data_IF_392514827791
#
_entry.id   IF_392514827791
#
_cell.length_a   1.000
_cell.length_b   1.000
_cell.length_c   1.000
_cell.angle_alpha   90.00
_cell.angle_beta   90.00
_cell.angle_gamma   90.00
#
_symmetry.space_group_name_H-M   'P 1'
#
loop_
_entity.id
_entity.type
_entity.pdbx_description
1 polymer ?
#
# COMPACT_ATOMS: atom_id res chain seq x y z
N UNK A 1 14.92 0.50 -5.95
CA UNK A 1 13.47 0.51 -5.32
C UNK A 1 12.67 -0.12 -6.82
N UNK A 2 11.97 -1.08 -7.07
CA UNK A 2 11.21 -1.82 -8.01
C UNK A 2 9.87 -1.17 -8.60
N UNK A 3 9.26 -0.08 -7.19
CA UNK A 3 8.23 0.33 -7.36
C UNK A 3 7.78 1.11 -6.64
N UNK A 4 6.35 0.94 -6.77
CA UNK A 4 5.51 1.65 -5.23
C UNK A 4 4.18 0.49 -4.96
N UNK A 5 3.73 0.20 -3.80
CA UNK A 5 2.65 -0.30 -3.37
C UNK A 5 1.86 1.17 -2.63
N UNK A 6 0.33 0.53 -2.51
CA UNK A 6 -0.44 1.56 -2.19
C UNK A 6 -1.08 1.01 -0.83
N UNK A 7 -1.24 2.29 0.24
CA UNK A 7 -2.09 1.90 1.31
C UNK A 7 -3.28 1.87 0.84
N UNK A 8 -4.27 2.05 1.79
CA UNK A 8 -6.04 2.37 1.19
C UNK A 8 -6.58 3.36 1.44
N UNK A 9 -5.70 4.11 1.82
CA UNK A 9 -6.25 5.87 1.50
C UNK A 9 -5.34 5.92 -0.05
N UNK A 10 -4.59 5.52 -0.49
CA UNK A 10 -3.98 5.77 -1.46
C UNK A 10 -5.20 5.16 -2.74
N UNK A 11 -5.47 3.73 -2.99
CA UNK A 11 -6.45 3.31 -3.47
C UNK A 11 -7.41 4.02 -3.53
N UNK A 12 -7.86 4.63 -2.45
CA UNK A 12 -9.00 5.44 -2.63
C UNK A 12 -8.99 6.73 -3.22
N UNK A 13 -7.89 7.08 -3.19
CA UNK A 13 -7.66 8.31 -4.36
C UNK A 13 -7.42 8.17 -5.73
N UNK A 14 -7.03 7.07 -5.48
CA UNK A 14 -6.54 6.06 -6.88
C UNK A 14 -8.32 5.98 -7.78
N UNK A 15 -9.38 5.62 -7.20
CA UNK A 15 -10.49 5.35 -6.81
C UNK A 15 -11.14 6.64 -7.53
N UNK A 16 -10.95 7.56 -7.38
CA UNK A 16 -11.59 9.16 -7.67
C UNK A 16 -10.88 9.95 -8.96
N UNK A 17 -9.86 9.25 -9.62
CA UNK A 17 -9.29 9.26 -10.44
C UNK A 17 -8.87 11.36 -10.27
N UNK A 18 -8.18 11.79 -9.51
CA UNK A 18 -7.83 13.20 -9.46
C UNK A 18 -6.47 13.11 -10.39
N UNK A 19 -6.25 14.12 -10.92
CA UNK A 19 -5.55 14.34 -11.80
C UNK A 19 -4.49 14.24 -11.66
N UNK A 20 -3.92 15.12 -10.79
CA UNK A 20 -2.87 15.07 -9.86
C UNK A 20 -1.95 13.58 -9.72
N UNK A 21 -2.53 13.20 -8.82
CA UNK A 21 -2.45 11.31 -8.53
C UNK A 21 -1.60 10.63 -9.85
N UNK A 22 -2.87 10.83 -10.91
CA UNK A 22 -2.85 10.16 -12.04
C UNK A 22 -2.02 10.72 -12.73
N UNK A 23 -1.44 12.02 -12.61
CA UNK A 23 -0.07 12.33 -13.12
C UNK A 23 0.83 11.52 -12.81
N UNK A 24 1.17 11.41 -11.78
CA UNK A 24 2.27 11.32 -10.54
C UNK A 24 2.29 9.71 -11.20
N UNK A 25 1.53 9.19 -10.84
CA UNK A 25 1.44 7.26 -11.46
C UNK A 25 1.74 7.56 -12.70
N UNK A 26 1.55 8.00 -13.68
CA UNK A 26 1.91 7.71 -14.71
C UNK A 26 3.56 8.49 -15.17
N UNK A 27 4.08 9.00 -14.21
CA UNK A 27 5.28 9.76 -14.30
C UNK A 27 5.99 8.30 -14.12
N UNK A 28 5.93 7.81 -12.80
CA UNK A 28 6.12 6.57 -12.07
C UNK A 28 6.72 5.65 -13.20
N UNK A 29 5.34 5.09 -14.18
CA UNK A 29 5.51 3.98 -14.64
C UNK A 29 6.43 4.51 -15.87
N UNK A 30 6.10 5.58 -16.60
CA UNK A 30 7.24 6.07 -17.57
C UNK A 30 8.86 5.94 -17.23
N UNK A 31 9.25 6.35 -15.89
CA UNK A 31 10.25 5.72 -15.47
C UNK A 31 10.74 4.50 -14.98
N UNK A 32 9.76 3.84 -15.54
CA UNK A 32 9.78 1.90 -15.26
C UNK A 32 9.56 1.78 -13.41
N UNK A 33 9.02 2.49 -12.60
CA UNK A 33 8.30 2.19 -11.35
C UNK A 33 7.03 1.90 -11.34
N UNK A 34 6.82 0.58 -11.52
CA UNK A 34 5.44 0.51 -11.72
C UNK A 34 4.28 0.62 -9.98
N UNK A 35 3.35 0.88 -10.07
CA UNK A 35 2.42 1.30 -8.66
C UNK A 35 1.15 -0.10 -8.49
N UNK A 36 1.36 -1.06 -7.44
CA UNK A 36 0.48 -1.91 -7.78
C UNK A 36 0.13 -1.81 -6.47
N UNK A 37 -1.28 -2.97 -6.60
CA UNK A 37 -1.76 -3.12 -5.08
C UNK A 37 -1.31 -3.86 -4.46
N UNK A 38 -1.58 -4.16 -3.08
CA UNK A 38 -1.22 -5.39 -2.01
C UNK A 38 -2.19 -6.08 -1.64
N UNK A 39 -2.30 -7.49 -1.03
CA UNK A 39 -3.41 -8.22 -0.23
C UNK A 39 -4.09 -7.21 0.62
N UNK A 40 -2.94 -6.43 1.72
CA UNK A 40 -3.60 -5.66 2.54
C UNK A 40 -4.62 -4.47 1.60
N UNK A 41 -4.16 -3.65 1.34
CA UNK A 41 -4.64 -2.47 0.71
C UNK A 41 -5.81 -3.13 0.10
N UNK A 42 -5.51 -3.85 -0.44
CA UNK A 42 -7.12 -4.66 -1.71
C UNK A 42 -8.70 -4.86 -0.44
N UNK A 43 -7.55 -5.40 0.52
CA UNK A 43 -8.58 -6.40 1.40
C UNK A 43 -9.45 -5.11 1.85
N UNK A 44 -8.71 -4.15 2.65
CA UNK A 44 -9.51 -3.03 3.48
C UNK A 44 -10.23 -2.17 3.00
N UNK A 45 -10.14 -2.25 0.98
CA UNK A 45 -10.57 -0.83 0.22
C UNK A 45 -11.63 -2.06 -0.13
N UNK A 46 -11.43 -3.22 -0.65
CA UNK A 46 -12.66 -3.50 -0.85
C UNK A 46 -13.85 -4.13 0.02
N UNK A 47 -13.25 -4.17 1.57
CA UNK A 47 -14.54 -4.38 2.77
C UNK A 47 -15.04 -3.43 3.04
N UNK A 48 -14.09 -1.82 3.22
CA UNK A 48 -15.29 -1.01 3.00
C UNK A 48 -15.69 -0.72 1.94
N UNK A 49 -15.66 -0.84 0.52
CA UNK A 49 -17.08 -0.19 -0.40
C UNK A 49 -17.84 -1.10 -0.29
N UNK A 50 -17.44 -2.78 -0.20
CA UNK A 50 -18.79 -3.41 0.21
C UNK A 50 -19.90 -3.18 1.80
N UNK A 51 -19.21 -2.64 2.69
CA UNK A 51 -19.64 -2.34 3.50
C UNK A 51 -20.95 -0.55 3.06
N UNK A 52 -20.41 -0.36 2.56
CA UNK A 52 -21.39 0.89 1.62
C UNK A 52 -22.12 0.89 0.54
N UNK A 53 -21.82 -0.32 0.04
CA UNK A 53 -22.54 -1.10 -1.48
C UNK A 53 -21.90 -0.09 -2.32
N UNK A 54 -20.69 0.44 -2.68
CA UNK A 54 -20.05 1.39 -3.59
C UNK A 54 -20.31 0.57 -4.43
N UNK A 55 -20.92 0.18 -5.62
CA UNK A 55 -21.19 -0.56 -6.73
C UNK A 55 -20.31 0.59 -8.04
N UNK A 56 -20.30 1.25 -8.05
CA UNK A 56 -19.49 2.01 -8.86
C UNK A 56 -18.10 1.84 -8.75
N UNK A 57 -17.35 2.16 -7.20
CA UNK A 57 -16.05 2.21 -6.95
C UNK A 57 -15.39 0.17 -7.04
N UNK A 58 -16.63 -0.41 -6.62
CA UNK A 58 -16.50 -2.08 -6.46
C UNK A 58 -15.60 -2.49 -7.82
N UNK A 59 -16.81 -2.33 -9.11
CA UNK A 59 -16.67 -2.50 -10.56
C UNK A 59 -15.10 -1.68 -10.79
N UNK A 60 -14.66 -0.63 -10.25
CA UNK A 60 -13.80 0.15 -11.10
C UNK A 60 -12.28 -0.42 -10.49
N UNK A 61 -12.39 -0.64 -9.13
CA UNK A 61 -11.31 -1.76 -8.29
C UNK A 61 -11.32 -3.15 -8.79
N UNK A 62 -12.25 -3.85 -9.46
CA UNK A 62 -12.33 -4.75 -10.63
C UNK A 62 -11.52 -4.93 -11.53
N UNK A 63 -12.00 -3.55 -12.25
CA UNK A 63 -11.22 -3.51 -13.52
C UNK A 63 -9.46 -3.05 -13.22
N UNK A 64 -9.17 -2.59 -12.33
CA UNK A 64 -7.97 -2.27 -12.29
C UNK A 64 -6.92 -3.59 -11.64
N UNK A 65 -7.59 -4.59 -10.69
CA UNK A 65 -7.17 -6.09 -10.60
C UNK A 65 -7.19 -7.08 -11.27
N UNK A 66 -8.02 -6.69 -12.53
CA UNK A 66 -8.32 -7.16 -14.15
C UNK A 66 -6.67 -7.00 -14.68
N UNK A 67 -6.36 -5.83 -14.55
CA UNK A 67 -4.97 -5.59 -15.49
C UNK A 67 -3.66 -5.52 -15.14
N UNK A 68 -3.68 -5.68 -13.54
CA UNK A 68 -2.34 -5.88 -12.62
C UNK A 68 -2.64 -6.86 -11.51
N UNK A 69 -1.74 -7.37 -11.06
CA UNK A 69 -1.46 -8.22 -10.27
C UNK A 69 -1.40 -7.57 -8.79
N UNK A 70 -1.95 -8.59 -7.52
CA UNK A 70 -2.10 -7.92 -6.67
C UNK A 70 -1.13 -8.51 -5.89
N UNK A 71 0.35 -7.58 -4.99
CA UNK A 71 0.95 -8.50 -3.96
C UNK A 71 0.26 -9.33 -3.19
N UNK A 72 0.70 -10.80 -2.80
CA UNK A 72 0.19 -11.50 -2.13
C UNK A 72 1.33 -10.93 -0.88
N UNK A 73 0.45 -11.24 -0.09
CA UNK A 73 1.11 -11.78 1.48
C UNK A 73 1.70 -13.84 1.57
N UNK A 74 3.02 -13.60 1.53
CA UNK A 74 3.66 -14.76 1.45
C UNK A 74 4.13 -14.73 2.80
N UNK A 75 4.90 -15.91 2.56
CA UNK A 75 5.95 -16.53 3.63
C UNK A 75 7.17 -15.81 4.19
N UNK A 76 7.74 -15.86 3.05
CA UNK A 76 9.02 -14.25 2.92
C UNK A 76 8.05 -13.17 3.63
N UNK A 77 7.40 -12.23 3.24
CA UNK A 77 6.74 -11.03 4.11
C UNK A 77 6.40 -11.37 5.38
N UNK A 78 5.32 -12.21 5.84
CA UNK A 78 5.21 -13.13 7.06
C UNK A 78 6.55 -13.20 8.03
N UNK A 79 7.51 -13.49 7.61
CA UNK A 79 8.96 -13.96 8.26
C UNK A 79 9.13 -11.93 8.60
N UNK A 80 9.32 -11.54 7.37
CA UNK A 80 9.73 -10.14 7.81
C UNK A 80 9.06 -8.94 8.47
N UNK A 81 7.46 -9.46 8.53
CA UNK A 81 6.70 -9.00 9.77
C UNK A 81 6.38 -9.10 11.31
N UNK A 82 7.30 -10.60 11.48
CA UNK A 82 7.17 -10.81 13.09
C UNK A 82 8.54 -10.54 12.78
N UNK A 83 9.65 -10.09 12.39
CA UNK A 83 10.48 -9.54 12.71
C UNK A 83 10.96 -7.89 12.89
N UNK A 84 9.97 -7.48 12.13
CA UNK A 84 9.41 -6.02 12.50
C UNK A 84 9.00 -5.99 13.71
N UNK A 85 7.74 -6.57 13.89
CA UNK A 85 7.16 -6.72 14.97
C UNK A 85 8.02 -6.91 16.46
N UNK A 86 8.72 -7.66 16.37
CA UNK A 86 9.73 -7.89 17.36
C UNK A 86 10.41 -6.74 17.97
N UNK A 87 11.19 -6.23 16.81
CA UNK A 87 11.68 -4.96 17.12
C UNK A 87 11.17 -3.77 17.36
N UNK A 88 10.11 -3.76 16.71
CA UNK A 88 8.96 -2.40 17.10
C UNK A 88 8.36 -2.36 18.70
N UNK A 89 8.43 -3.83 19.15
CA UNK A 89 7.65 -4.09 20.86
C UNK A 89 9.02 -3.45 21.48
N UNK A 90 10.43 -4.08 21.37
CA UNK A 90 11.26 -4.16 21.94
C UNK A 90 11.59 -2.41 22.20
N UNK A 91 11.08 -1.55 21.14
CA UNK A 91 11.47 -0.21 21.30
C UNK A 91 10.12 0.96 21.58
N UNK A 92 9.00 -0.44 22.16
CA UNK A 92 7.71 0.42 22.44
C UNK A 92 6.93 1.47 21.16
N UNK A 93 6.93 0.88 20.23
CA UNK A 93 6.31 1.34 18.72
C UNK A 93 6.07 0.58 18.18
N UNK A 94 5.08 0.01 18.80
CA UNK A 94 4.06 -1.10 17.71
C UNK A 94 3.00 -0.26 17.37
N UNK A 95 2.74 -0.62 15.59
CA UNK A 95 1.86 -0.11 15.25
C UNK A 95 1.39 -1.97 14.72
N UNK A 96 -0.13 -0.75 14.10
CA UNK A 96 -1.27 -2.07 14.23
C UNK A 96 -0.53 -3.34 13.01
N UNK A 97 -1.36 -4.03 13.07
CA UNK A 97 -1.30 -5.47 11.84
C UNK A 97 -1.33 -5.59 10.85
N UNK A 98 -2.35 -5.10 10.34
CA UNK A 98 -2.38 -4.57 9.05
C UNK A 98 -0.71 -3.67 8.50
N UNK A 99 -1.02 -2.63 8.88
CA UNK A 99 0.01 -1.80 8.88
C UNK A 99 1.39 -2.24 8.57
N UNK A 100 2.06 -3.10 9.87
CA UNK A 100 3.04 -4.16 10.21
C UNK A 100 3.14 -4.93 8.52
N UNK A 101 1.88 -5.46 8.43
CA UNK A 101 2.00 -6.71 7.08
C UNK A 101 2.04 -5.88 5.82
N UNK A 102 1.77 -4.38 5.71
CA UNK A 102 2.37 -3.64 4.20
C UNK A 102 2.98 -3.65 4.56
N UNK A 103 3.96 -3.26 5.39
CA UNK A 103 5.03 -2.78 5.54
C UNK A 103 6.14 -3.73 4.94
N UNK A 104 5.88 -4.87 5.26
CA UNK A 104 6.40 -6.54 5.12
C UNK A 104 6.29 -6.78 3.88
N UNK A 105 5.15 -6.42 3.03
CA UNK A 105 5.15 -6.65 1.56
C UNK A 105 6.03 -5.74 0.97
N UNK A 106 6.10 -4.35 1.66
CA UNK A 106 7.00 -3.18 0.13
C UNK A 106 8.34 -3.69 1.07
N UNK A 107 8.75 -4.12 1.80
CA UNK A 107 10.06 -4.48 1.92
C UNK A 107 10.59 -5.59 1.23
N UNK A 108 9.40 -7.06 1.19
CA UNK A 108 9.49 -8.00 0.56
C UNK A 108 10.05 -7.91 -0.68
N UNK A 109 9.10 -6.65 -1.57
CA UNK A 109 9.31 -6.66 -3.01
C UNK A 109 10.59 -5.00 -3.49
N UNK A 110 10.74 -4.95 -2.20
CA UNK A 110 11.90 -3.74 -2.36
C UNK A 110 10.79 -2.52 -3.09
N UNK A 111 10.13 -2.40 -2.53
CA UNK A 111 8.70 -1.45 -2.88
C UNK A 111 8.87 -0.28 -2.16
N UNK A 112 8.63 1.62 -2.29
CA UNK A 112 8.39 2.32 -1.50
C UNK A 112 6.82 2.19 -1.73
N UNK A 113 6.63 2.09 -0.05
CA UNK A 113 4.82 2.07 0.27
C UNK A 113 4.27 3.55 0.75
N UNK A 114 3.25 3.77 -0.29
CA UNK A 114 2.47 5.09 -0.88
C UNK A 114 1.23 5.20 0.58
N UNK A 115 2.09 6.29 1.43
CA UNK A 115 0.92 6.05 2.97
C UNK A 115 0.71 8.02 3.30
N UNK A 116 -0.30 7.96 3.92
CA UNK A 116 -0.44 9.60 4.45
C UNK A 116 -0.29 9.10 5.82
N UNK A 117 -0.44 7.85 6.55
CA UNK A 117 0.32 7.68 7.66
C UNK A 117 1.75 7.92 7.99
N UNK A 118 2.50 8.70 7.22
CA UNK A 118 3.57 8.87 7.85
C UNK A 118 4.57 8.01 8.96
N UNK A 119 3.95 9.11 10.32
CA UNK A 119 4.20 9.12 11.47
C UNK A 119 4.25 7.59 12.05
N UNK A 120 3.37 6.74 11.58
CA UNK A 120 3.62 5.21 12.08
C UNK A 120 4.80 4.62 10.87
N UNK A 121 4.72 5.09 10.09
CA UNK A 121 5.83 3.76 9.13
C UNK A 121 7.03 4.42 9.05
N UNK A 122 7.53 5.50 9.67
CA UNK A 122 8.42 5.79 10.05
C UNK A 122 9.23 5.42 11.41
N UNK A 123 8.75 4.37 11.72
CA UNK A 123 9.27 3.54 13.04
C UNK A 123 9.70 2.62 12.17
N UNK A 124 9.67 2.08 11.10
CA UNK A 124 10.58 1.59 10.24
C UNK A 124 11.34 1.36 9.24
N UNK A 125 12.74 1.84 10.12
CA UNK A 125 13.84 2.78 9.26
C UNK A 125 14.14 2.61 7.91
N UNK A 126 14.14 1.03 7.69
CA UNK A 126 14.35 0.40 6.43
C UNK A 126 13.20 0.41 5.34
N UNK A 127 12.43 1.00 5.69
CA UNK A 127 11.13 1.06 4.66
C UNK A 127 11.17 2.52 4.36
N UNK A 128 11.16 2.72 3.02
CA UNK A 128 11.05 3.68 2.17
C UNK A 128 9.25 3.85 1.99
N UNK A 129 9.08 5.39 2.14
CA UNK A 129 7.53 5.70 2.41
C UNK A 129 7.65 7.23 1.72
N UNK A 130 6.60 8.10 1.04
CA UNK A 130 6.35 8.94 0.30
C UNK A 130 4.53 8.87 0.59
N UNK A 131 3.95 10.56 0.59
CA UNK A 131 2.75 10.40 0.55
C UNK A 131 2.62 11.64 -0.59
N UNK A 132 0.99 10.92 -1.82
CA UNK A 132 1.30 11.37 -2.89
C UNK A 132 0.07 12.02 -2.57
N UNK A 133 -0.90 12.18 -1.41
CA UNK A 133 -2.01 12.66 -0.78
C UNK A 133 -2.00 14.32 -0.93
N UNK A 134 -0.63 14.53 -0.65
CA UNK A 134 -0.74 16.27 0.13
C UNK A 134 -0.27 16.84 -1.04
N UNK A 135 -1.29 18.24 -0.52
CA UNK A 135 -1.34 19.57 -1.59
C UNK A 135 0.03 19.83 -1.56
#
# INVERSE_FOLDING_TARGET
>A
MRGYTLDSNHVQVLLRFEPQYLQRQREALDGGLPVLLNAISYFETRRGLLYVNARGKLGLLDTIVRQADIISLDKTALDIALNLYADLRGKGQLIEDADLLMAAIALAHDLTLLTANVRHFQRIESLRIENWLSS
#
